data_IF_836375224934
#
_entry.id   IF_836375224934
#
_cell.length_a   1.000
_cell.length_b   1.000
_cell.length_c   1.000
_cell.angle_alpha   90.00
_cell.angle_beta   90.00
_cell.angle_gamma   90.00
#
_symmetry.space_group_name_H-M   'P 1'
#
loop_
_entity.id
_entity.type
_entity.pdbx_description
1 polymer ?
#
# COMPACT_ATOMS: atom_id res chain seq x y z
N UNK A 1 -33.27 -6.94 -6.74
CA UNK A 1 -32.83 -7.58 -5.73
C UNK A 1 -31.51 -6.50 -5.22
N UNK A 2 -31.29 -6.05 -4.23
CA UNK A 2 -30.42 -4.53 -4.48
C UNK A 2 -29.41 -4.97 -3.83
N UNK A 3 -27.82 -4.47 -4.05
CA UNK A 3 -26.47 -4.26 -3.69
C UNK A 3 -26.80 -3.10 -2.96
N UNK A 4 -26.17 -3.42 -1.89
CA UNK A 4 -26.02 -3.02 -0.58
C UNK A 4 -24.95 -1.52 -0.60
N UNK A 5 -24.78 -0.54 -0.72
CA UNK A 5 -24.01 0.23 -0.15
C UNK A 5 -24.05 0.47 1.43
N UNK A 6 -22.70 0.10 1.87
CA UNK A 6 -23.03 0.40 3.67
C UNK A 6 -21.99 2.04 3.69
N UNK A 7 -22.45 2.89 4.08
CA UNK A 7 -21.33 4.02 4.37
C UNK A 7 -21.11 3.73 6.12
N UNK A 8 -19.62 3.82 6.19
CA UNK A 8 -18.66 2.99 7.15
C UNK A 8 -18.13 4.83 7.29
N UNK A 9 -18.30 4.97 9.07
CA UNK A 9 -17.61 6.34 9.62
C UNK A 9 -16.60 5.71 10.40
N UNK A 10 -15.24 6.31 10.38
CA UNK A 10 -13.92 6.78 11.06
C UNK A 10 -14.24 7.53 12.06
N UNK A 11 -13.78 7.75 13.73
CA UNK A 11 -12.74 7.14 14.18
C UNK A 11 -13.17 6.90 15.24
N UNK A 12 -14.36 5.80 15.88
CA UNK A 12 -14.36 5.20 16.96
C UNK A 12 -15.23 4.49 17.23
N UNK A 13 -14.25 2.96 16.85
CA UNK A 13 -14.70 1.78 16.57
C UNK A 13 -15.75 1.35 18.31
N UNK A 14 -16.87 1.10 18.32
CA UNK A 14 -17.22 0.36 19.53
C UNK A 14 -17.33 -0.91 18.57
N UNK A 15 -16.36 -1.82 19.20
CA UNK A 15 -16.02 -2.96 19.37
C UNK A 15 -17.01 -4.06 20.25
N UNK A 16 -18.22 -4.27 20.05
CA UNK A 16 -18.76 -5.22 21.14
C UNK A 16 -18.74 -6.52 20.06
N UNK A 17 -18.08 -7.57 20.80
CA UNK A 17 -18.00 -8.72 19.82
C UNK A 17 -18.86 -9.83 19.98
N UNK A 18 -20.07 -9.51 20.47
CA UNK A 18 -21.19 -9.96 20.37
C UNK A 18 -22.31 -9.73 19.29
N UNK A 19 -22.49 -8.97 18.30
CA UNK A 19 -23.58 -8.93 17.19
C UNK A 19 -22.77 -9.42 16.09
N UNK A 20 -22.63 -10.46 15.55
CA UNK A 20 -22.40 -11.36 14.47
C UNK A 20 -23.76 -11.67 13.93
N UNK A 21 -25.09 -10.38 13.39
CA UNK A 21 -26.12 -11.42 12.63
C UNK A 21 -26.55 -10.16 11.54
N UNK A 22 -26.51 -10.82 10.21
CA UNK A 22 -26.94 -10.77 8.89
C UNK A 22 -28.60 -10.10 9.46
N UNK A 23 -28.95 -8.98 8.47
CA UNK A 23 -29.43 -8.66 7.24
C UNK A 23 -29.47 -7.19 6.68
N UNK A 24 -30.71 -7.65 5.25
CA UNK A 24 -30.14 -6.70 4.34
C UNK A 24 -30.60 -5.30 4.98
N UNK A 25 -29.73 -3.95 4.15
CA UNK A 25 -29.84 -2.63 4.18
C UNK A 25 -30.82 -2.13 3.48
N UNK A 26 -31.68 -1.99 3.90
CA UNK A 26 -32.79 -0.29 3.47
C UNK A 26 -32.73 0.31 4.81
N UNK A 27 -32.72 1.56 3.54
CA UNK A 27 -32.79 3.05 4.54
C UNK A 27 -33.83 3.34 5.93
N UNK A 28 -34.91 2.06 6.46
CA UNK A 28 -35.39 2.13 7.42
C UNK A 28 -34.72 1.96 8.78
N UNK A 29 -32.89 1.49 8.78
CA UNK A 29 -32.39 1.23 9.54
C UNK A 29 -31.12 2.05 9.62
N UNK A 30 -31.01 3.23 9.52
CA UNK A 30 -30.42 4.00 10.38
C UNK A 30 -30.36 3.63 11.82
N UNK A 31 -29.72 4.30 12.69
CA UNK A 31 -30.05 4.30 13.82
C UNK A 31 -31.28 5.37 14.20
N UNK A 32 -32.27 5.25 15.04
CA UNK A 32 -33.63 6.37 14.59
C UNK A 32 -32.73 7.70 14.77
N UNK A 33 -32.16 8.53 15.79
CA UNK A 33 -31.12 9.09 16.10
C UNK A 33 -30.51 9.68 14.91
N UNK A 34 -29.92 8.75 14.18
CA UNK A 34 -29.05 9.08 12.77
C UNK A 34 -30.01 9.72 12.15
N UNK A 35 -31.19 9.04 11.94
CA UNK A 35 -32.14 9.60 10.68
C UNK A 35 -33.10 10.65 11.42
N UNK A 36 -33.52 10.71 12.64
CA UNK A 36 -34.22 12.26 13.44
C UNK A 36 -32.95 13.20 12.66
N UNK A 37 -31.86 13.29 13.25
CA UNK A 37 -30.52 14.15 13.18
C UNK A 37 -31.26 14.39 11.60
N UNK A 38 -31.14 13.64 10.45
CA UNK A 38 -31.19 14.13 9.39
C UNK A 38 -32.31 14.55 8.72
N UNK A 39 -33.29 14.31 8.95
CA UNK A 39 -34.79 15.33 9.25
C UNK A 39 -34.95 16.44 9.94
N UNK A 40 -34.31 16.46 10.92
CA UNK A 40 -34.13 17.98 11.97
C UNK A 40 -33.63 18.79 10.72
N UNK A 41 -32.57 18.50 9.99
CA UNK A 41 -31.64 19.22 9.41
C UNK A 41 -31.52 19.22 7.70
N UNK A 42 -32.99 18.90 7.38
CA UNK A 42 -33.74 19.31 6.66
C UNK A 42 -34.76 20.28 6.34
N UNK A 43 -34.81 21.30 5.54
CA UNK A 43 -35.95 22.07 5.41
C UNK A 43 -37.34 21.60 5.09
N UNK A 44 -38.44 22.39 5.20
CA UNK A 44 -39.75 21.66 4.73
C UNK A 44 -39.90 21.26 3.29
N UNK A 45 -39.21 22.18 2.25
CA UNK A 45 -39.41 21.78 0.82
C UNK A 45 -37.88 20.68 0.53
N UNK A 46 -37.56 20.31 1.00
CA UNK A 46 -36.26 19.42 1.24
C UNK A 46 -37.27 17.96 1.72
N UNK A 47 -37.68 18.21 2.59
CA UNK A 47 -38.61 16.90 3.43
C UNK A 47 -39.81 16.63 2.47
N UNK A 48 -40.07 17.79 1.09
CA UNK A 48 -40.93 17.24 -0.36
C UNK A 48 -40.60 16.44 -1.03
N UNK A 49 -38.93 17.49 -1.17
CA UNK A 49 -38.04 16.46 -2.67
C UNK A 49 -37.71 15.01 -1.89
N UNK A 50 -37.34 14.80 -0.56
CA UNK A 50 -36.75 13.85 -0.20
C UNK A 50 -37.83 12.63 -0.36
N UNK A 51 -39.05 13.19 -0.16
CA UNK A 51 -40.24 11.92 -0.52
C UNK A 51 -40.31 11.32 -1.96
N UNK A 52 -40.36 12.24 -2.88
CA UNK A 52 -40.67 12.61 -4.18
C UNK A 52 -39.22 11.67 -4.67
N UNK A 53 -37.76 11.96 -4.14
CA UNK A 53 -36.74 11.89 -4.66
C UNK A 53 -36.06 10.30 -5.10
N UNK A 54 -35.96 9.55 -6.59
CA UNK A 54 -34.49 8.25 -6.36
C UNK A 54 -34.11 8.25 -4.93
N UNK A 55 -33.76 6.69 -4.62
CA UNK A 55 -32.84 6.30 -3.40
C UNK A 55 -31.84 7.03 -3.72
N UNK A 56 -30.67 7.45 -5.18
CA UNK A 56 -29.78 7.97 -5.33
C UNK A 56 -29.77 9.60 -4.68
N UNK A 57 -30.97 10.13 -5.40
CA UNK A 57 -30.88 11.69 -4.88
C UNK A 57 -30.98 11.72 -3.37
N UNK A 58 -32.17 10.69 -2.83
CA UNK A 58 -32.51 11.07 -1.39
C UNK A 58 -30.86 10.95 -0.64
N UNK A 59 -30.02 9.58 -0.95
CA UNK A 59 -28.94 9.47 -0.13
C UNK A 59 -28.13 10.07 -0.41
N UNK A 60 -27.53 11.04 -1.50
CA UNK A 60 -27.05 12.13 -2.62
C UNK A 60 -27.45 13.28 -1.23
N UNK A 61 -28.47 14.10 -1.23
CA UNK A 61 -29.02 14.84 0.18
C UNK A 61 -28.69 14.57 1.39
N UNK A 62 -29.23 13.31 1.32
CA UNK A 62 -28.23 13.24 3.21
C UNK A 62 -27.14 13.43 3.48
N UNK A 63 -26.33 12.88 2.77
CA UNK A 63 -24.78 12.67 2.20
C UNK A 63 -24.58 14.35 2.48
N UNK A 64 -24.69 15.30 1.83
CA UNK A 64 -24.32 16.74 1.81
C UNK A 64 -25.01 17.05 3.16
N UNK A 65 -26.29 16.91 2.99
CA UNK A 65 -26.30 17.51 4.73
C UNK A 65 -25.54 17.24 5.77
N UNK A 66 -25.03 15.84 5.84
CA UNK A 66 -24.28 15.34 6.58
C UNK A 66 -22.88 16.01 7.25
N UNK A 67 -22.32 16.04 5.85
CA UNK A 67 -21.05 16.87 5.46
C UNK A 67 -21.00 18.20 5.86
N UNK A 68 -22.25 19.37 5.64
CA UNK A 68 -22.35 20.13 6.63
C UNK A 68 -22.57 20.13 7.79
N UNK A 69 -22.83 19.33 8.52
CA UNK A 69 -22.82 19.22 9.81
C UNK A 69 -21.07 18.70 10.27
N UNK A 70 -21.22 17.38 10.19
CA UNK A 70 -19.89 17.08 10.00
C UNK A 70 -18.65 17.30 9.63
N UNK A 71 -17.36 17.80 10.27
CA UNK A 71 -16.38 17.09 9.54
C UNK A 71 -15.99 15.78 8.90
N UNK A 72 -16.55 15.66 7.23
CA UNK A 72 -16.45 14.25 7.12
C UNK A 72 -15.20 14.46 6.04
N UNK A 73 -14.36 13.94 6.20
CA UNK A 73 -13.06 13.77 4.96
C UNK A 73 -13.61 13.12 3.88
N UNK A 74 -14.43 11.97 3.76
CA UNK A 74 -15.11 11.46 2.50
C UNK A 74 -16.08 9.88 2.67
N UNK A 75 -16.29 9.81 1.72
CA UNK A 75 -17.43 8.24 1.64
C UNK A 75 -16.52 7.15 0.95
N UNK A 76 -16.44 6.38 2.50
CA UNK A 76 -16.38 4.69 2.22
C UNK A 76 -17.18 4.26 1.81
N UNK A 77 -17.39 3.24 0.14
CA UNK A 77 -18.50 2.61 -0.32
C UNK A 77 -18.32 1.42 -0.59
N UNK A 78 -18.62 0.59 -0.06
CA UNK A 78 -18.66 -1.02 0.34
C UNK A 78 -19.82 -1.50 -0.78
N UNK A 79 -19.72 -2.37 -1.97
CA UNK A 79 -20.48 -2.96 -2.75
C UNK A 79 -20.06 -4.61 -2.73
N UNK A 80 -21.14 -5.38 -1.87
CA UNK A 80 -21.51 -6.96 -1.61
C UNK A 80 -22.31 -7.37 -1.85
N UNK A 81 -22.60 -8.97 -1.56
CA UNK A 81 -23.24 -10.15 -1.85
C UNK A 81 -23.89 -9.76 -3.65
N UNK A 82 -24.37 -8.88 -4.19
CA UNK A 82 -24.89 -9.06 -5.45
C UNK A 82 -24.36 -7.93 -5.95
N UNK A 83 -23.59 -8.18 -7.77
CA UNK A 83 -22.94 -7.83 -8.02
C UNK A 83 -23.89 -6.84 -8.95
N UNK A 84 -23.66 -5.40 -8.33
CA UNK A 84 -24.43 -4.30 -9.03
C UNK A 84 -24.14 -4.43 -10.85
N UNK A 85 -25.34 -4.30 -11.74
CA UNK A 85 -25.23 -4.07 -12.54
C UNK A 85 -24.63 -2.77 -13.11
N UNK A 86 -23.93 -2.91 -14.72
CA UNK A 86 -22.64 -1.95 -15.61
C UNK A 86 -23.69 -0.23 -15.18
N UNK A 87 -24.91 -0.83 -15.65
CA UNK A 87 -26.09 0.14 -15.55
C UNK A 87 -26.20 0.88 -14.34
N UNK A 88 -26.70 0.14 -12.83
CA UNK A 88 -26.96 0.78 -12.20
C UNK A 88 -25.38 1.84 -11.63
N UNK A 89 -24.34 0.93 -11.35
CA UNK A 89 -22.80 1.78 -10.84
C UNK A 89 -22.91 3.10 -11.88
N UNK A 90 -23.10 3.38 -13.12
CA UNK A 90 -23.30 4.55 -14.00
C UNK A 90 -24.17 5.40 -13.46
N UNK A 91 -25.67 5.07 -12.88
CA UNK A 91 -26.02 5.49 -12.10
C UNK A 91 -26.58 6.13 -10.99
N UNK A 92 -25.50 5.28 -10.22
CA UNK A 92 -25.14 5.91 -8.66
C UNK A 92 -23.52 6.92 -9.05
N UNK A 93 -22.89 6.62 -10.03
CA UNK A 93 -21.45 7.81 -10.09
C UNK A 93 -21.95 8.62 -11.47
N UNK A 94 -23.17 8.58 -11.47
CA UNK A 94 -23.62 10.48 -12.23
C UNK A 94 -23.80 11.16 -11.38
N UNK A 95 -24.64 10.69 -10.01
CA UNK A 95 -24.48 11.92 -9.21
C UNK A 95 -23.23 12.66 -8.66
N UNK A 96 -23.02 13.76 -8.90
CA UNK A 96 -21.84 14.22 -8.48
C UNK A 96 -21.13 13.67 -6.82
N UNK A 97 -22.39 13.68 -5.79
CA UNK A 97 -21.95 13.42 -4.11
C UNK A 97 -21.16 11.96 -4.06
N UNK A 98 -22.22 11.00 -5.04
CA UNK A 98 -21.16 9.72 -5.31
C UNK A 98 -19.74 9.91 -6.08
N UNK A 99 -19.64 10.62 -7.12
CA UNK A 99 -18.75 10.67 -8.05
C UNK A 99 -17.56 11.88 -7.34
N UNK A 100 -17.31 12.51 -6.94
CA UNK A 100 -16.55 13.21 -6.42
C UNK A 100 -16.07 12.85 -4.72
N UNK A 101 -17.19 12.54 -3.83
CA UNK A 101 -16.59 12.89 -2.49
C UNK A 101 -16.29 11.93 -1.30
N UNK A 102 -16.24 10.59 -2.46
CA UNK A 102 -15.65 9.19 -1.92
C UNK A 102 -14.19 8.84 -1.74
N UNK A 103 -13.82 8.49 -0.85
CA UNK A 103 -11.98 8.01 -0.96
C UNK A 103 -12.27 6.98 -0.42
N UNK A 104 -12.53 5.76 -0.37
CA UNK A 104 -12.57 4.19 -0.54
C UNK A 104 -13.92 3.54 -1.05
N UNK A 105 -13.09 2.72 -2.45
CA UNK A 105 -14.16 1.62 -2.43
C UNK A 105 -13.93 0.19 -2.35
N UNK A 106 -14.67 -0.52 -1.92
CA UNK A 106 -14.31 -1.73 -1.45
C UNK A 106 -15.54 -2.68 -2.15
N UNK A 107 -15.03 -3.76 -2.94
CA UNK A 107 -16.00 -4.45 -3.94
C UNK A 107 -15.68 -6.14 -2.90
N UNK A 108 -16.38 -6.22 -2.44
CA UNK A 108 -15.98 -7.59 -1.80
C UNK A 108 -17.58 -8.74 -2.08
N UNK A 109 -16.83 -10.18 -2.28
CA UNK A 109 -17.76 -11.23 -2.52
C UNK A 109 -18.88 -11.24 -3.51
N UNK A 110 -18.31 -10.18 -4.90
CA UNK A 110 -19.48 -10.42 -6.12
C UNK A 110 -18.92 -11.41 -7.41
N UNK A 111 -19.59 -11.51 -7.94
CA UNK A 111 -19.38 -11.92 -9.21
C UNK A 111 -18.89 -11.00 -10.19
N UNK A 112 -17.49 -10.45 -10.68
CA UNK A 112 -17.04 -9.72 -11.27
C UNK A 112 -16.89 -10.22 -12.91
N UNK A 113 -17.02 -9.22 -13.70
CA UNK A 113 -17.03 -9.45 -15.22
C UNK A 113 -16.24 -8.12 -15.39
N UNK A 114 -15.21 -8.28 -16.42
CA UNK A 114 -14.09 -7.32 -17.09
C UNK A 114 -14.90 -5.57 -17.03
N UNK A 115 -16.52 -5.58 -17.63
CA UNK A 115 -16.89 -4.32 -17.04
C UNK A 115 -16.96 -3.39 -16.47
N UNK A 116 -17.43 -4.35 -15.12
CA UNK A 116 -17.66 -3.56 -14.11
C UNK A 116 -16.18 -3.36 -13.32
N UNK A 117 -15.24 -4.42 -13.50
CA UNK A 117 -13.99 -3.95 -12.91
C UNK A 117 -13.34 -2.70 -14.27
N UNK A 118 -13.52 -2.48 -14.96
CA UNK A 118 -12.73 -1.36 -15.89
C UNK A 118 -13.63 -0.17 -15.61
N UNK A 119 -14.52 -0.06 -15.29
CA UNK A 119 -15.66 0.79 -14.25
C UNK A 119 -14.92 1.81 -13.76
N UNK A 120 -14.95 0.77 -12.42
CA UNK A 120 -13.81 0.91 -11.19
C UNK A 120 -12.52 1.54 -11.39
N UNK A 121 -11.68 1.12 -11.96
CA UNK A 121 -10.10 1.39 -12.31
C UNK A 121 -10.17 2.26 -13.72
N UNK A 122 -11.28 2.86 -14.50
CA UNK A 122 -11.32 4.30 -14.83
C UNK A 122 -11.12 5.13 -13.84
N UNK A 123 -11.91 4.84 -12.77
CA UNK A 123 -11.86 6.23 -12.22
C UNK A 123 -10.87 6.18 -10.69
N UNK A 124 -9.48 5.72 -11.02
CA UNK A 124 -8.72 5.65 -10.72
C UNK A 124 -8.01 7.29 -10.18
N UNK A 125 -7.47 7.55 -9.18
CA UNK A 125 -7.22 8.62 -8.31
C UNK A 125 -5.99 8.07 -7.17
N UNK A 126 -4.97 8.87 -7.11
CA UNK A 126 -3.74 8.68 -5.58
C UNK A 126 -4.17 9.17 -4.52
N UNK A 127 -5.20 9.96 -4.63
CA UNK A 127 -5.86 10.44 -3.24
C UNK A 127 -6.89 9.40 -2.64
N UNK A 128 -7.62 8.31 -3.67
CA UNK A 128 -8.50 7.61 -3.07
C UNK A 128 -7.77 5.98 -3.15
N UNK A 129 -8.35 5.03 -2.45
CA UNK A 129 -8.62 3.58 -2.10
C UNK A 129 -9.53 2.78 -2.62
N UNK A 130 -8.94 2.00 -3.35
CA UNK A 130 -9.79 1.02 -4.12
C UNK A 130 -9.72 -0.35 -3.55
N UNK A 131 -10.33 -1.57 -3.13
CA UNK A 131 -10.04 -2.68 -2.80
C UNK A 131 -10.99 -3.29 -3.01
N UNK A 132 -10.32 -5.13 -3.97
CA UNK A 132 -11.83 -5.73 -4.29
C UNK A 132 -10.89 -7.44 -3.25
N UNK A 133 -11.60 -7.88 -2.62
CA UNK A 133 -11.72 -9.35 -1.76
C UNK A 133 -12.84 -10.29 -1.93
N UNK A 134 -12.02 -11.28 -1.66
CA UNK A 134 -13.37 -12.62 -2.03
C UNK A 134 -14.35 -12.87 -2.98
N UNK A 135 -12.92 -11.91 -4.24
CA UNK A 135 -13.84 -12.03 -5.73
C UNK A 135 -12.65 -12.77 -6.70
N UNK A 136 -13.28 -13.56 -7.48
CA UNK A 136 -12.31 -13.56 -9.01
C UNK A 136 -12.49 -12.59 -9.77
N UNK A 137 -11.13 -12.57 -9.87
CA UNK A 137 -10.82 -11.60 -11.13
C UNK A 137 -10.64 -12.38 -12.30
N UNK A 138 -11.05 -11.61 -13.41
CA UNK A 138 -10.87 -12.57 -14.90
C UNK A 138 -9.22 -12.45 -15.33
N UNK A 139 -8.77 -13.83 -15.56
CA UNK A 139 -7.69 -14.33 -15.46
C UNK A 139 -6.68 -13.65 -16.60
N UNK A 140 -7.25 -12.99 -17.68
CA UNK A 140 -6.71 -12.56 -18.47
C UNK A 140 -6.51 -10.93 -18.93
N UNK A 141 -7.40 -10.52 -17.72
CA UNK A 141 -7.68 -9.13 -17.80
C UNK A 141 -6.62 -8.50 -17.53
N UNK A 142 -6.23 -6.98 -17.98
CA UNK A 142 -5.23 -5.85 -17.89
C UNK A 142 -5.71 -4.97 -18.16
N UNK A 143 -5.59 -3.70 -17.23
CA UNK A 143 -5.79 -2.42 -17.50
C UNK A 143 -4.60 -1.76 -16.78
N UNK A 144 -4.53 -0.29 -17.71
CA UNK A 144 -3.48 0.93 -17.19
C UNK A 144 -3.41 1.29 -16.14
N UNK A 145 -4.42 1.59 -15.35
CA UNK A 145 -4.67 2.14 -14.08
C UNK A 145 -5.16 1.11 -12.81
N UNK A 146 -4.17 0.24 -13.43
CA UNK A 146 -4.63 -1.10 -12.40
C UNK A 146 -3.59 -0.97 -10.99
N UNK A 147 -3.09 0.00 -11.09
CA UNK A 147 -1.96 0.14 -9.58
C UNK A 147 -1.63 1.61 -9.43
N UNK A 148 -2.89 2.37 -9.65
CA UNK A 148 -3.08 3.95 -9.74
C UNK A 148 -3.69 5.16 -8.70
N UNK A 149 -4.30 4.15 -7.88
CA UNK A 149 -4.82 4.46 -6.74
C UNK A 149 -3.94 4.21 -5.69
N UNK A 150 -3.83 5.48 -4.49
CA UNK A 150 -3.28 5.71 -3.63
C UNK A 150 -3.28 4.66 -2.95
N UNK A 151 -3.88 3.87 -2.22
CA UNK A 151 -4.20 2.20 -1.88
C UNK A 151 -4.77 1.56 -2.60
N UNK A 152 -3.91 0.19 -3.00
CA UNK A 152 -4.99 -0.54 -3.83
C UNK A 152 -4.74 -2.05 -3.26
N UNK A 153 -5.89 -2.55 -2.69
CA UNK A 153 -5.34 -4.43 -2.62
C UNK A 153 -6.60 -4.74 -3.41
N UNK A 154 -6.31 -6.03 -3.62
CA UNK A 154 -6.97 -7.23 -4.40
C UNK A 154 -6.65 -8.70 -4.19
N UNK A 155 -7.55 -9.25 -3.54
CA UNK A 155 -7.92 -10.32 -3.15
C UNK A 155 -7.22 -11.42 -3.92
N UNK A 156 -7.31 -11.39 -5.01
CA UNK A 156 -7.22 -12.30 -6.55
C UNK A 156 -6.95 -11.66 -7.54
N UNK A 157 -5.18 -11.51 -7.38
CA UNK A 157 -4.21 -10.64 -8.19
C UNK A 157 -3.55 -11.78 -9.26
N UNK A 158 -4.00 -12.95 -9.59
CA UNK A 158 -3.23 -13.79 -10.22
C UNK A 158 -3.32 -13.18 -12.05
N UNK A 159 -4.00 -11.95 -12.10
CA UNK A 159 -3.86 -11.31 -13.87
C UNK A 159 -3.08 -10.36 -13.47
N UNK A 160 -2.59 -9.75 -12.58
CA UNK A 160 -1.11 -8.56 -12.26
C UNK A 160 -0.03 -9.47 -12.24
N UNK A 161 0.57 -8.81 -13.58
CA UNK A 161 1.82 -9.03 -14.32
C UNK A 161 3.16 -8.42 -13.37
N UNK A 162 4.61 -8.87 -13.45
CA UNK A 162 5.48 -8.18 -12.89
C UNK A 162 5.95 -6.84 -14.30
N UNK A 163 5.68 -6.58 -15.68
CA UNK A 163 4.98 -5.34 -16.38
C UNK A 163 4.13 -4.38 -15.84
N UNK A 164 3.10 -5.27 -14.71
CA UNK A 164 2.31 -3.64 -14.59
C UNK A 164 2.85 -3.27 -12.77
N UNK A 165 3.80 -4.09 -12.30
CA UNK A 165 4.31 -3.79 -11.11
C UNK A 165 5.10 -2.42 -11.48
N UNK A 166 6.45 -2.83 -12.56
CA UNK A 166 6.89 -1.65 -13.10
C UNK A 166 6.84 -0.73 -13.25
N UNK A 167 5.14 -0.33 -13.59
CA UNK A 167 4.54 0.75 -14.10
C UNK A 167 4.27 1.52 -12.55
N UNK A 168 4.36 1.16 -11.33
CA UNK A 168 3.99 1.81 -9.95
C UNK A 168 4.76 2.64 -10.03
N UNK A 169 3.99 4.75 -9.69
CA UNK A 169 4.76 5.88 -9.56
C UNK A 169 4.10 6.38 -8.12
N UNK A 170 4.59 6.25 -6.93
CA UNK A 170 4.24 7.52 -6.09
C UNK A 170 2.82 6.66 -5.58
N UNK A 171 2.57 5.46 -5.49
CA UNK A 171 1.24 5.06 -4.54
C UNK A 171 1.49 5.29 -3.24
N UNK A 172 0.82 5.12 -2.18
CA UNK A 172 0.98 4.96 -0.51
C UNK A 172 1.38 3.56 -0.23
N UNK A 173 0.13 2.59 -1.10
CA UNK A 173 -0.39 1.19 -0.27
C UNK A 173 -0.69 -0.11 -1.69
N UNK A 174 0.23 -1.19 -2.13
CA UNK A 174 -0.20 -1.46 -2.49
C UNK A 174 -0.26 -3.52 -1.93
N UNK A 175 -1.44 -3.99 -2.02
CA UNK A 175 -1.35 -5.58 -1.36
C UNK A 175 -2.04 -6.08 -2.75
N UNK A 176 -1.12 -7.40 -3.04
CA UNK A 176 -1.56 -7.85 -3.95
C UNK A 176 -1.46 -9.46 -3.63
N UNK A 177 -2.55 -9.98 -3.05
CA UNK A 177 -2.80 -11.48 -2.66
C UNK A 177 -3.17 -12.37 -3.51
N UNK A 178 -2.65 -13.71 -2.98
CA UNK A 178 -3.16 -14.83 -4.44
C UNK A 178 -1.98 -14.41 -5.68
N UNK A 179 -1.07 -14.10 -6.06
CA UNK A 179 -0.25 -13.71 -7.35
C UNK A 179 0.10 -15.05 -7.77
N UNK A 180 0.34 -14.82 -8.83
CA UNK A 180 1.41 -16.24 -9.44
C UNK A 180 2.74 -15.80 -10.05
N UNK A 181 3.42 -14.43 -9.21
CA UNK A 181 4.67 -13.93 -9.08
C UNK A 181 5.47 -14.97 -8.66
N UNK A 182 6.65 -15.41 -9.04
CA UNK A 182 7.48 -16.10 -8.98
C UNK A 182 8.70 -15.36 -8.15
N UNK A 183 10.02 -16.26 -7.64
CA UNK A 183 10.86 -15.35 -6.86
C UNK A 183 11.60 -14.83 -7.62
N UNK A 184 11.73 -14.87 -8.98
CA UNK A 184 12.63 -14.13 -10.16
C UNK A 184 11.92 -12.86 -10.58
N UNK A 185 10.36 -13.17 -10.34
CA UNK A 185 9.87 -11.68 -10.66
C UNK A 185 9.51 -10.39 -8.93
N UNK A 186 9.92 -11.03 -8.17
CA UNK A 186 9.67 -10.42 -6.75
C UNK A 186 11.40 -9.90 -6.99
N UNK A 187 12.34 -10.71 -7.19
CA UNK A 187 14.07 -10.06 -7.27
C UNK A 187 13.81 -9.14 -7.96
N UNK A 188 13.12 -9.02 -9.04
CA UNK A 188 13.49 -8.36 -10.54
C UNK A 188 12.66 -6.85 -9.51
N UNK A 189 11.61 -6.93 -9.36
CA UNK A 189 10.97 -5.92 -9.19
C UNK A 189 11.41 -5.25 -8.09
N UNK A 190 12.68 -5.50 -6.60
CA UNK A 190 12.84 -4.94 -6.12
C UNK A 190 14.22 -4.80 -6.37
N UNK A 191 14.98 -4.98 -7.54
CA UNK A 191 16.26 -4.52 -8.36
C UNK A 191 15.43 -3.51 -8.97
N UNK A 192 14.69 -3.40 -9.76
CA UNK A 192 13.89 -2.29 -10.36
C UNK A 192 13.58 -1.13 -9.56
N UNK A 193 12.93 -1.38 -8.36
CA UNK A 193 13.01 -0.23 -7.14
C UNK A 193 14.26 0.35 -7.07
N UNK A 194 15.47 -0.19 -6.26
CA UNK A 194 16.28 -0.14 -5.97
C UNK A 194 17.16 1.32 -7.10
N UNK A 195 16.82 0.70 -7.98
CA UNK A 195 17.87 1.89 -9.35
C UNK A 195 16.54 2.19 -9.59
N UNK A 196 15.35 2.50 -9.63
CA UNK A 196 14.15 3.60 -9.92
C UNK A 196 14.89 4.88 -9.48
N UNK A 197 14.74 5.65 -10.61
CA UNK A 197 14.66 7.04 -10.14
C UNK A 197 13.80 8.63 -9.54
N UNK A 198 12.20 7.57 -9.59
CA UNK A 198 11.34 7.68 -8.74
C UNK A 198 10.84 7.33 -7.98
N UNK A 199 9.77 7.68 -6.69
CA UNK A 199 9.55 6.68 -5.55
C UNK A 199 8.12 6.25 -6.68
N UNK A 200 8.36 4.52 -5.92
CA UNK A 200 7.34 3.89 -6.26
C UNK A 200 6.07 3.68 -5.61
N UNK A 201 6.42 3.10 -4.30
CA UNK A 201 5.33 3.25 -3.52
C UNK A 201 5.84 3.44 -1.92
N UNK A 202 4.49 3.85 -0.88
CA UNK A 202 5.37 3.97 0.64
C UNK A 202 5.57 2.27 0.99
N UNK A 203 4.27 1.37 1.19
CA UNK A 203 4.54 0.26 1.13
C UNK A 203 3.81 -0.63 0.51
N UNK A 204 4.20 -1.73 0.37
CA UNK A 204 3.67 -3.11 -0.79
C UNK A 204 3.94 -4.19 0.28
N UNK A 205 2.72 -5.16 -0.16
CA UNK A 205 2.53 -6.31 -0.01
C UNK A 205 2.58 -7.15 -1.55
N UNK A 206 3.12 -8.65 -1.23
CA UNK A 206 2.98 -9.35 -2.52
C UNK A 206 3.38 -10.61 -2.50
N UNK A 207 2.33 -11.79 -2.01
CA UNK A 207 1.52 -12.95 -1.41
C UNK A 207 1.37 -14.03 -2.86
N UNK A 208 2.58 -14.45 -3.32
CA UNK A 208 2.17 -15.81 -3.68
C UNK A 208 1.63 -17.06 -3.88
N UNK A 209 1.22 -17.49 -4.44
CA UNK A 209 0.52 -19.05 -4.58
C UNK A 209 1.54 -20.08 -4.42
N UNK A 210 2.86 -19.37 -4.90
CA UNK A 210 4.06 -20.46 -4.39
C UNK A 210 5.28 -19.66 -3.49
N UNK A 211 5.87 -20.78 -2.75
CA UNK A 211 6.94 -20.24 -1.28
C UNK A 211 7.75 -18.79 -2.53
N UNK A 212 8.06 -17.93 -1.89
CA UNK A 212 9.07 -16.92 -2.20
C UNK A 212 10.55 -17.35 -1.83
N UNK A 213 11.81 -17.00 -2.01
CA UNK A 213 13.09 -17.20 -2.55
C UNK A 213 13.80 -15.67 -2.33
N UNK A 214 13.97 -15.00 -1.93
CA UNK A 214 14.88 -13.34 -2.08
C UNK A 214 16.33 -13.81 -1.97
N UNK A 215 17.00 -14.80 -1.15
CA UNK A 215 18.19 -15.18 -0.90
C UNK A 215 19.39 -15.31 -2.22
N UNK A 216 20.28 -15.31 -2.45
CA UNK A 216 21.11 -15.58 -2.77
C UNK A 216 21.53 -14.35 -3.42
N UNK A 217 21.20 -14.52 -4.42
CA UNK A 217 21.02 -14.22 -6.13
C UNK A 217 20.43 -12.60 -5.76
N UNK A 218 19.17 -11.99 -5.34
CA UNK A 218 19.62 -10.75 -5.10
C UNK A 218 20.45 -9.92 -4.24
N UNK A 219 20.76 -10.88 -2.47
CA UNK A 219 21.33 -10.12 -1.66
C UNK A 219 22.58 -10.10 -1.85
N UNK A 220 23.33 -10.81 -2.61
CA UNK A 220 24.89 -10.65 -2.97
C UNK A 220 25.52 -9.85 -3.77
N UNK A 221 24.54 -9.15 -5.02
CA UNK A 221 24.84 -7.89 -5.12
C UNK A 221 24.67 -6.62 -4.83
N UNK A 222 23.99 -6.71 -3.94
CA UNK A 222 23.35 -5.09 -2.77
C UNK A 222 24.45 -5.53 -1.69
N UNK A 223 24.39 -3.69 -1.16
CA UNK A 223 24.37 -3.67 0.28
C UNK A 223 23.56 -3.82 1.03
N UNK A 224 23.51 -4.88 1.97
CA UNK A 224 22.05 -5.17 2.92
C UNK A 224 22.78 -5.65 4.43
N UNK A 225 21.60 -5.05 5.31
CA UNK A 225 21.87 -4.94 6.42
C UNK A 225 21.18 -5.70 7.01
N UNK A 226 21.11 -6.93 7.89
CA UNK A 226 19.95 -7.60 8.44
C UNK A 226 19.40 -7.31 9.94
N UNK A 227 18.64 -7.42 10.65
CA UNK A 227 18.05 -7.08 11.65
C UNK A 227 17.29 -8.43 12.30
N UNK A 228 18.35 -8.43 13.00
CA UNK A 228 16.80 -10.29 13.74
C UNK A 228 16.21 -9.76 15.08
N UNK A 229 15.28 -9.61 14.94
CA UNK A 229 14.40 -9.11 15.82
C UNK A 229 13.89 -10.49 16.87
N UNK A 230 13.96 -11.37 16.35
CA UNK A 230 13.45 -12.81 17.13
C UNK A 230 13.59 -14.01 15.78
N UNK A 231 14.31 -14.73 16.22
CA UNK A 231 14.47 -15.86 15.02
C UNK A 231 13.43 -16.96 15.03
N UNK A 232 12.87 -16.78 13.64
CA UNK A 232 13.29 -16.87 12.25
C UNK A 232 13.12 -15.71 11.73
N UNK A 233 12.73 -14.90 12.53
CA UNK A 233 12.10 -12.91 11.58
C UNK A 233 13.21 -12.16 11.53
N UNK A 234 14.12 -12.19 9.94
CA UNK A 234 14.56 -11.34 9.69
C UNK A 234 14.19 -10.49 8.91
N UNK A 235 14.40 -9.48 9.02
CA UNK A 235 14.11 -7.65 8.22
C UNK A 235 15.64 -7.74 7.43
N UNK A 236 15.64 -7.59 6.36
CA UNK A 236 16.80 -7.00 5.68
C UNK A 236 16.34 -5.05 5.41
N UNK A 237 17.71 -4.28 5.14
CA UNK A 237 18.08 -2.97 4.69
C UNK A 237 18.31 -2.85 3.45
N UNK A 238 18.18 -2.27 2.68
CA UNK A 238 18.86 -1.57 1.80
C UNK A 238 18.63 -0.23 1.02
N UNK A 239 19.66 0.48 0.40
CA UNK A 239 19.29 1.77 -0.11
C UNK A 239 19.26 1.91 -1.10
N UNK A 240 18.52 2.55 -2.10
CA UNK A 240 18.07 3.00 -3.66
C UNK A 240 19.28 3.51 -3.78
N UNK A 241 19.96 3.72 -5.07
CA UNK A 241 20.84 3.97 -5.73
C UNK A 241 20.68 5.62 -6.06
N UNK A 242 19.48 5.67 -6.55
CA UNK A 242 19.15 6.97 -6.52
C UNK A 242 18.78 8.10 -5.48
N UNK A 243 19.81 9.04 -5.63
CA UNK A 243 19.48 10.01 -4.42
C UNK A 243 18.94 11.29 -4.03
N UNK A 244 17.90 11.07 -5.71
CA UNK A 244 17.31 12.66 -5.76
C UNK A 244 15.75 11.87 -5.21
N UNK A 245 15.52 10.85 -4.70
CA UNK A 245 14.29 10.26 -4.58
C UNK A 245 13.90 10.61 -2.90
N UNK A 246 12.50 10.25 -2.88
CA UNK A 246 12.12 10.77 -1.55
C UNK A 246 12.18 9.86 -0.02
N UNK A 247 11.97 8.80 -0.99
CA UNK A 247 12.17 7.38 -0.01
C UNK A 247 13.73 6.50 -0.97
N UNK A 248 14.37 6.31 0.47
CA UNK A 248 15.55 6.12 -0.12
C UNK A 248 15.94 4.79 0.74
N UNK A 249 15.35 4.41 2.01
CA UNK A 249 15.26 3.31 2.35
C UNK A 249 14.37 2.33 2.48
N UNK A 250 14.83 1.11 1.79
CA UNK A 250 13.80 -0.37 1.66
C UNK A 250 13.93 -1.24 3.06
N UNK A 251 13.00 -1.36 3.65
CA UNK A 251 12.83 -2.22 4.77
C UNK A 251 12.01 -3.76 3.83
N UNK A 252 12.53 -4.92 3.57
CA UNK A 252 12.38 -6.26 3.14
C UNK A 252 11.96 -7.00 4.28
N UNK A 253 10.56 -7.05 4.25
CA UNK A 253 9.97 -8.57 5.61
C UNK A 253 9.87 -9.74 4.61
N UNK A 254 10.46 -10.64 4.61
CA UNK A 254 10.12 -12.39 4.49
C UNK A 254 9.56 -12.96 4.93
N UNK A 255 8.57 -13.73 4.65
CA UNK A 255 7.75 -14.89 5.35
C UNK A 255 7.62 -15.85 3.67
N UNK A 256 7.49 -17.02 4.11
CA UNK A 256 7.65 -18.24 3.34
C UNK A 256 7.12 -18.34 2.01
N UNK A 257 6.12 -17.68 1.59
CA UNK A 257 4.94 -17.14 0.17
C UNK A 257 4.79 -15.28 0.57
N UNK A 258 5.30 -14.28 1.44
CA UNK A 258 4.90 -13.33 1.15
C UNK A 258 6.06 -12.81 1.58
N UNK A 259 6.53 -11.38 0.80
CA UNK A 259 7.30 -10.35 0.66
C UNK A 259 6.42 -8.60 1.41
N UNK A 260 6.96 -8.48 2.25
CA UNK A 260 6.38 -6.98 2.43
C UNK A 260 7.28 -5.92 2.64
N UNK A 261 6.93 -4.89 1.70
CA UNK A 261 8.36 -4.05 1.21
C UNK A 261 7.41 -2.57 2.03
N UNK A 262 8.35 -2.04 2.83
CA UNK A 262 8.06 -0.91 3.39
C UNK A 262 9.38 0.46 2.59
N UNK A 263 9.09 1.11 1.59
CA UNK A 263 9.73 2.43 1.90
C UNK A 263 9.65 3.50 2.67
N UNK A 264 10.90 4.07 3.00
CA UNK A 264 11.02 5.34 4.42
C UNK A 264 11.68 6.67 3.59
N UNK A 265 11.71 7.47 4.07
CA UNK A 265 12.78 8.43 4.27
C UNK A 265 13.68 8.21 4.85
N UNK A 266 15.16 8.86 4.87
CA UNK A 266 16.39 8.32 5.59
C UNK A 266 15.62 9.38 7.30
N UNK A 267 15.02 9.94 7.42
CA UNK A 267 14.73 10.42 8.69
C UNK A 267 13.25 10.50 8.40
N UNK A 268 11.98 9.90 9.10
CA UNK A 268 10.53 10.28 8.90
C UNK A 268 9.92 10.21 10.00
N UNK A 269 9.97 11.94 10.27
CA UNK A 269 9.17 12.35 11.81
C UNK A 269 8.04 11.39 11.91
N UNK A 270 7.09 11.02 11.11
CA UNK A 270 6.02 10.26 11.49
C UNK A 270 6.43 9.49 12.47
N UNK A 271 7.20 8.58 12.45
CA UNK A 271 7.22 7.76 13.82
C UNK A 271 7.81 8.09 14.71
N UNK A 272 7.70 8.02 15.64
CA UNK A 272 7.75 8.32 17.36
C UNK A 272 8.86 7.29 18.12
N UNK A 273 9.75 7.72 18.32
CA UNK A 273 10.57 7.33 20.05
C UNK A 273 11.35 6.12 19.20
N UNK A 274 11.34 4.81 19.54
CA UNK A 274 12.27 3.85 19.49
C UNK A 274 12.65 3.47 18.08
N UNK A 275 11.60 3.58 17.18
CA UNK A 275 11.37 2.90 15.94
C UNK A 275 12.42 3.85 15.13
N UNK A 276 11.85 5.31 14.95
CA UNK A 276 12.60 6.03 14.66
C UNK A 276 13.99 6.59 14.46
N UNK A 277 14.79 6.49 16.15
CA UNK A 277 16.16 6.14 16.25
C UNK A 277 17.18 5.07 15.75
N UNK A 278 16.11 3.44 15.76
CA UNK A 278 16.45 2.66 15.12
C UNK A 278 16.97 2.56 13.23
N UNK A 279 15.46 3.28 12.73
CA UNK A 279 16.04 3.68 11.03
C UNK A 279 16.73 4.63 10.67
N UNK A 280 17.00 5.55 11.92
CA UNK A 280 18.07 6.46 11.97
C UNK A 280 19.65 5.83 11.59
N UNK A 281 19.81 4.87 12.60
CA UNK A 281 21.15 4.29 12.78
C UNK A 281 21.12 3.03 11.91
N UNK A 282 20.11 2.59 11.15
CA UNK A 282 19.82 1.90 10.06
C UNK A 282 20.23 2.41 8.77
N UNK A 283 19.89 3.59 8.23
CA UNK A 283 20.01 4.89 7.40
C UNK A 283 21.99 4.75 7.55
N UNK A 284 22.13 5.60 8.16
CA UNK A 284 23.49 5.54 8.55
C UNK A 284 24.73 4.45 8.15
N UNK A 285 24.27 3.29 8.69
CA UNK A 285 24.77 2.16 8.85
C UNK A 285 24.92 1.52 7.77
N UNK A 286 23.82 1.49 6.78
CA UNK A 286 23.85 1.63 5.10
C UNK A 286 24.45 2.55 4.17
N UNK A 287 24.70 4.12 4.79
CA UNK A 287 25.42 4.82 3.77
C UNK A 287 27.04 4.67 4.30
N UNK A 288 27.76 4.29 5.78
CA UNK A 288 28.58 3.56 5.87
C UNK A 288 28.83 2.72 4.85
N UNK A 289 28.18 1.33 5.02
CA UNK A 289 28.73 0.20 4.27
C UNK A 289 28.92 0.54 2.66
N UNK A 290 27.59 1.07 2.41
CA UNK A 290 28.10 1.46 0.70
C UNK A 290 28.99 2.48 0.37
N UNK A 291 29.63 3.19 1.15
CA UNK A 291 31.17 4.00 1.32
C UNK A 291 31.99 2.38 1.10
N UNK A 292 32.16 1.98 2.12
CA UNK A 292 32.95 0.92 2.48
C UNK A 292 33.29 -0.06 1.15
N UNK A 293 32.50 -0.80 0.59
CA UNK A 293 31.89 -1.33 -0.84
C UNK A 293 32.31 -0.46 -1.64
N UNK A 294 32.43 0.45 -1.68
CA UNK A 294 32.76 1.31 -3.08
C UNK A 294 34.44 1.45 -3.09
N UNK A 295 34.87 1.75 -1.89
CA UNK A 295 36.19 1.75 -1.62
C UNK A 295 36.86 0.24 -1.41
N UNK A 296 36.81 -0.71 -1.06
CA UNK A 296 36.88 -2.07 -1.59
C UNK A 296 37.02 -2.06 -2.66
N UNK A 297 35.88 -2.15 -3.91
CA UNK A 297 35.95 -1.84 -4.96
C UNK A 297 37.32 -1.06 -5.57
N UNK A 298 37.11 -0.17 -5.82
CA UNK A 298 38.08 1.05 -5.94
C UNK A 298 39.97 0.54 -5.44
N UNK A 299 39.92 0.04 -4.55
CA UNK A 299 40.92 -0.58 -4.36
C UNK A 299 41.78 -1.72 -5.18
N UNK A 300 40.88 -2.49 -5.54
CA UNK A 300 41.09 -3.62 -6.33
C UNK A 300 41.73 -3.32 -7.58
N UNK A 301 41.33 -2.17 -7.89
CA UNK A 301 41.61 -1.28 -9.13
C UNK A 301 42.65 -0.46 -9.46
N UNK A 302 42.59 -0.17 -7.85
CA UNK A 302 44.01 1.12 -8.33
C UNK A 302 45.36 0.21 -8.28
N UNK A 303 46.31 0.38 -8.63
CA UNK A 303 47.84 0.20 -8.65
C UNK A 303 48.80 1.52 -8.09
N UNK A 304 48.10 2.53 -8.04
CA UNK A 304 48.97 3.21 -6.99
C UNK A 304 49.19 3.59 -5.69
N UNK A 305 50.34 2.95 -5.11
CA UNK A 305 50.36 2.49 -3.59
C UNK A 305 50.55 3.23 -2.59
N UNK A 306 50.51 4.78 -2.70
CA UNK A 306 50.44 5.64 -1.92
C UNK A 306 49.03 6.10 -1.83
N UNK A 307 47.73 5.83 -3.03
CA UNK A 307 46.14 6.04 -2.86
C UNK A 307 45.90 4.33 -2.15
N UNK A 308 46.15 3.16 -2.56
CA UNK A 308 46.06 2.36 -1.61
C UNK A 308 46.44 2.18 0.20
N UNK A 309 47.50 3.24 0.26
CA UNK A 309 47.02 3.03 1.34
C UNK A 309 46.34 3.91 2.06
N UNK A 310 46.69 5.39 1.62
CA UNK A 310 44.82 5.82 1.80
C UNK A 310 43.71 6.03 1.73
N UNK A 311 43.18 4.49 0.84
CA UNK A 311 42.14 3.17 0.99
C UNK A 311 42.14 3.11 2.33
N UNK A 312 42.90 1.70 1.92
CA UNK A 312 43.19 1.07 3.61
C UNK A 312 42.66 1.72 4.83
N UNK A 313 43.26 3.18 4.96
CA UNK A 313 43.33 3.85 6.04
C UNK A 313 41.33 4.45 6.22
N UNK A 314 41.17 5.24 5.01
CA UNK A 314 39.46 4.72 4.95
C UNK A 314 38.47 3.84 5.39
N UNK A 315 39.07 2.49 4.84
CA UNK A 315 38.03 1.61 5.20
C UNK A 315 38.22 1.31 6.62
N UNK A 316 39.62 1.31 7.08
CA UNK A 316 39.76 0.60 8.42
C UNK A 316 38.76 2.15 9.34
N UNK A 317 38.41 2.93 9.11
CA UNK A 317 37.98 3.77 9.91
C UNK A 317 36.63 3.78 9.63
N UNK A 318 35.82 3.38 8.62
CA UNK A 318 34.34 2.90 8.09
C UNK A 318 34.13 1.59 9.34
N UNK A 319 34.98 1.05 8.88
CA UNK A 319 34.94 -0.65 9.85
C UNK A 319 34.75 -0.59 11.38
N UNK A 320 35.53 0.54 11.73
CA UNK A 320 35.92 0.83 13.39
C UNK A 320 34.24 1.80 13.57
N UNK A 321 34.18 2.63 12.97
CA UNK A 321 32.77 3.14 12.88
C UNK A 321 31.03 2.40 12.72
N UNK A 322 31.40 1.59 12.08
CA UNK A 322 30.58 0.43 11.63
C UNK A 322 29.85 -0.40 13.02
N UNK A 323 30.96 -1.03 13.76
CA UNK A 323 31.67 -1.63 14.69
C UNK A 323 31.08 -0.70 15.92
N UNK A 324 30.96 0.59 16.31
CA UNK A 324 31.05 1.50 17.39
C UNK A 324 29.18 1.56 17.65
N UNK A 325 28.45 1.47 15.88
CA UNK A 325 27.11 1.85 15.58
C UNK A 325 26.66 0.16 15.83
N UNK A 326 27.29 -1.09 16.15
CA UNK A 326 26.72 -2.30 17.19
C UNK A 326 26.90 -3.02 15.46
N UNK A 327 27.43 -3.01 14.38
CA UNK A 327 27.07 -4.10 13.22
C UNK A 327 28.30 -5.24 13.51
N UNK A 328 27.76 -6.28 13.05
CA UNK A 328 28.02 -7.37 13.30
C UNK A 328 28.35 -7.99 12.12
N UNK A 329 29.43 -8.71 11.88
CA UNK A 329 29.56 -9.99 10.30
C UNK A 329 29.00 -11.30 10.70
N UNK A 330 27.83 -11.88 9.98
CA UNK A 330 27.44 -12.98 10.34
C UNK A 330 27.42 -13.42 8.82
N UNK A 331 28.19 -14.65 8.55
CA UNK A 331 28.02 -15.70 7.31
C UNK A 331 28.60 -14.76 6.01
N UNK A 332 29.13 -13.44 6.53
CA UNK A 332 29.72 -12.37 5.46
C UNK A 332 28.82 -11.56 5.56
N UNK A 333 27.79 -11.48 6.39
CA UNK A 333 26.45 -10.11 6.36
C UNK A 333 26.97 -9.00 7.23
N UNK A 334 26.22 -7.56 7.20
CA UNK A 334 26.39 -7.26 7.77
C UNK A 334 25.31 -7.28 8.63
N UNK A 335 25.02 -7.35 10.22
CA UNK A 335 23.77 -7.45 11.07
C UNK A 335 23.67 -6.76 12.18
N UNK A 336 22.51 -6.13 12.66
CA UNK A 336 22.11 -5.74 13.90
C UNK A 336 21.39 -6.34 14.39
#
# INVERSE_FOLDING_TARGET
MLSTLALKYCHQILFDPKFLIRKEFKFKKLPIIVRMLIMQLMDPAERLHYKKGTLIENTALAINKMSSVFNMDGLEMLFTKVTSSLIRLKNIFSNDTFKSSWDKITVHDIVLNSEIVNFFLNMADRRKEFQIFDCDMPLDFKHENALKFGTTDYGDARWVTLRDMLKIRGVENVALYRTTLTSNHVRHFISHWINCRNDMFEWMRITAMEIIQLGGELFNELVVLEHHFNPPNIVYFTLAKSTSRVFKLLEIYHEVNSVILSASESYDERRNGNEEEMLKNVYEILELLEKEKTLEKELEEIKDVAKRRVYRDQIQELERKIHELGVVYRDGRATI
#
